data_IF_590022910388
#
_entry.id   IF_590022910388
#
_cell.length_a   1.000
_cell.length_b   1.000
_cell.length_c   1.000
_cell.angle_alpha   90.00
_cell.angle_beta   90.00
_cell.angle_gamma   90.00
#
_symmetry.space_group_name_H-M   'P 1'
#
loop_
_entity.id
_entity.type
_entity.pdbx_description
1 polymer ?
#
# COMPACT_ATOMS: atom_id res chain seq x y z
N UNK A 1 -47.00 -15.17 39.89
CA UNK A 1 -46.52 -13.65 40.14
C UNK A 1 -45.04 -13.24 39.65
N UNK A 2 -45.49 -11.73 39.09
CA UNK A 2 -44.45 -10.92 38.04
C UNK A 2 -43.10 -11.57 38.52
N UNK A 3 -42.83 -11.44 39.34
CA UNK A 3 -41.32 -11.99 39.97
C UNK A 3 -41.10 -13.49 39.15
N UNK A 4 -41.75 -14.21 39.51
CA UNK A 4 -41.35 -15.02 38.41
C UNK A 4 -41.14 -15.17 37.00
N UNK A 5 -41.61 -14.58 36.62
CA UNK A 5 -41.30 -14.11 35.12
C UNK A 5 -40.38 -13.31 34.74
N UNK A 6 -39.99 -12.17 35.79
CA UNK A 6 -38.78 -11.40 35.53
C UNK A 6 -38.01 -12.30 35.85
N UNK A 7 -37.67 -13.19 36.78
CA UNK A 7 -36.91 -14.32 37.11
C UNK A 7 -36.26 -15.32 35.99
N UNK A 8 -37.07 -15.55 34.91
CA UNK A 8 -37.23 -16.21 34.08
C UNK A 8 -36.60 -16.22 32.97
N UNK A 9 -37.09 -14.31 32.97
CA UNK A 9 -36.44 -13.88 31.26
C UNK A 9 -34.78 -13.47 31.83
N UNK A 10 -34.78 -13.04 32.88
CA UNK A 10 -33.40 -13.07 33.38
C UNK A 10 -32.43 -13.96 33.22
N UNK A 11 -33.40 -15.03 33.54
CA UNK A 11 -32.12 -16.26 33.41
C UNK A 11 -32.40 -16.81 31.75
N UNK A 12 -33.06 -16.42 31.24
CA UNK A 12 -33.45 -16.14 29.27
C UNK A 12 -31.86 -15.90 29.20
N UNK A 13 -32.06 -14.67 29.58
CA UNK A 13 -31.05 -13.82 28.74
C UNK A 13 -29.63 -14.18 29.61
N UNK A 14 -29.16 -14.56 30.48
CA UNK A 14 -27.86 -15.12 31.20
C UNK A 14 -27.71 -16.17 30.40
N UNK A 15 -28.51 -17.21 30.48
CA UNK A 15 -28.12 -18.39 29.44
C UNK A 15 -27.73 -17.84 27.71
N UNK A 16 -28.30 -17.11 27.10
CA UNK A 16 -28.05 -16.56 25.75
C UNK A 16 -26.82 -16.23 25.95
N UNK A 17 -26.49 -15.11 27.20
CA UNK A 17 -24.81 -14.56 27.28
C UNK A 17 -24.04 -15.13 26.86
N UNK A 18 -24.24 -16.42 28.24
CA UNK A 18 -23.36 -17.87 28.14
C UNK A 18 -23.05 -18.34 27.25
N UNK A 19 -24.11 -18.57 26.54
CA UNK A 19 -24.36 -19.53 24.93
C UNK A 19 -23.39 -18.64 23.98
N UNK A 20 -23.72 -16.99 23.88
CA UNK A 20 -23.02 -16.48 23.21
C UNK A 20 -20.96 -16.07 23.38
N UNK A 21 -20.94 -15.72 24.77
CA UNK A 21 -19.69 -15.93 25.23
C UNK A 21 -18.77 -17.87 24.77
N UNK A 22 -19.50 -18.80 25.08
CA UNK A 22 -19.22 -19.61 25.03
C UNK A 22 -18.46 -19.89 23.05
N UNK A 23 -19.28 -19.51 22.68
CA UNK A 23 -18.86 -19.77 21.17
C UNK A 23 -17.84 -19.06 20.65
N UNK A 24 -18.02 -17.20 21.25
CA UNK A 24 -16.46 -16.83 20.89
C UNK A 24 -15.37 -17.28 21.34
N UNK A 25 -15.69 -17.65 22.82
CA UNK A 25 -14.13 -18.81 23.47
C UNK A 25 -13.94 -19.66 22.38
N UNK A 26 -14.60 -20.75 21.97
CA UNK A 26 -14.38 -21.13 20.93
C UNK A 26 -13.60 -21.12 19.53
N UNK A 27 -14.64 -20.22 19.31
CA UNK A 27 -13.34 -19.08 18.05
C UNK A 27 -12.11 -18.35 18.28
N UNK A 28 -12.13 -18.15 19.57
CA UNK A 28 -10.65 -17.48 19.81
C UNK A 28 -9.91 -18.82 20.02
N UNK A 29 -10.04 -20.01 20.62
CA UNK A 29 -9.09 -21.30 21.11
C UNK A 29 -8.79 -21.87 19.57
N UNK A 30 -9.69 -21.70 18.23
CA UNK A 30 -9.44 -22.15 16.89
C UNK A 30 -8.15 -21.20 16.47
N UNK A 31 -8.29 -19.87 16.50
CA UNK A 31 -7.72 -18.48 16.10
C UNK A 31 -6.05 -19.03 16.79
N UNK A 32 -6.25 -19.24 18.14
CA UNK A 32 -4.57 -19.49 18.87
C UNK A 32 -4.02 -21.13 17.86
N UNK A 33 -4.68 -21.59 18.11
CA UNK A 33 -4.22 -22.81 17.36
C UNK A 33 -3.82 -23.13 16.27
N UNK A 34 -4.50 -22.22 15.39
CA UNK A 34 -3.98 -21.78 14.53
C UNK A 34 -2.77 -20.97 14.23
N UNK A 35 -2.32 -19.76 15.58
CA UNK A 35 -1.37 -19.23 14.94
C UNK A 35 -0.34 -20.20 15.45
N UNK A 36 -0.64 -20.70 16.85
CA UNK A 36 0.30 -21.72 17.00
C UNK A 36 0.86 -22.90 15.87
N UNK A 37 -0.15 -23.20 15.24
CA UNK A 37 0.44 -24.11 13.65
C UNK A 37 1.30 -23.19 12.92
N UNK A 38 1.21 -21.46 12.40
CA UNK A 38 1.56 -21.13 11.47
C UNK A 38 2.85 -20.39 12.00
N UNK A 39 3.77 -19.95 13.72
CA UNK A 39 4.99 -19.91 14.17
C UNK A 39 5.55 -21.16 14.15
N UNK A 40 4.84 -22.59 14.18
CA UNK A 40 5.69 -23.93 14.23
C UNK A 40 6.08 -23.29 12.94
N UNK A 41 5.01 -23.50 11.68
CA UNK A 41 5.86 -23.48 10.33
C UNK A 41 6.81 -22.64 10.07
N UNK A 42 6.74 -21.12 10.59
CA UNK A 42 7.72 -19.96 10.24
C UNK A 42 8.70 -20.29 11.19
N UNK A 43 9.24 -21.34 12.01
CA UNK A 43 10.12 -21.68 12.84
C UNK A 43 10.92 -22.44 12.10
N UNK A 44 10.36 -23.96 10.85
CA UNK A 44 11.22 -24.50 10.10
C UNK A 44 11.57 -23.96 9.37
N UNK A 45 10.74 -22.77 8.24
CA UNK A 45 11.42 -22.47 7.54
C UNK A 45 12.38 -21.28 7.99
N UNK A 46 12.65 -20.50 8.78
CA UNK A 46 13.99 -19.99 9.54
C UNK A 46 14.92 -20.74 9.88
N UNK A 47 14.70 -22.39 10.26
CA UNK A 47 15.70 -23.49 10.06
C UNK A 47 16.16 -23.55 8.79
N UNK A 48 15.72 -23.61 8.08
CA UNK A 48 15.62 -23.95 6.88
C UNK A 48 16.66 -22.98 5.60
N UNK A 49 16.22 -21.97 6.17
CA UNK A 49 16.74 -20.31 5.60
C UNK A 49 18.11 -20.04 5.87
N UNK A 50 18.65 -20.21 7.77
CA UNK A 50 19.47 -20.30 8.16
C UNK A 50 20.62 -21.39 7.96
N UNK A 51 20.10 -22.80 7.36
CA UNK A 51 20.88 -24.47 6.93
C UNK A 51 21.40 -23.58 5.36
N UNK A 52 20.50 -22.64 4.20
CA UNK A 52 20.76 -22.51 3.14
C UNK A 52 21.83 -21.16 3.21
N UNK A 53 21.28 -20.21 4.16
CA UNK A 53 22.79 -19.42 4.55
C UNK A 53 24.60 -20.29 4.56
N UNK A 54 24.23 -20.90 5.49
CA UNK A 54 25.61 -21.68 5.62
C UNK A 54 25.98 -21.99 4.36
N UNK A 55 25.45 -22.86 3.72
CA UNK A 55 25.60 -23.59 2.33
C UNK A 55 26.36 -22.38 1.23
N UNK A 56 25.43 -21.26 1.12
CA UNK A 56 25.79 -20.15 0.44
C UNK A 56 27.16 -19.59 0.39
N UNK A 57 27.08 -19.06 2.22
CA UNK A 57 28.59 -18.66 2.92
C UNK A 57 29.76 -20.04 2.23
N UNK A 58 29.59 -21.27 2.54
CA UNK A 58 30.84 -21.98 1.84
C UNK A 58 30.62 -22.12 0.58
N UNK A 59 29.84 -21.68 -0.17
CA UNK A 59 30.04 -21.96 -1.88
C UNK A 59 31.00 -20.51 -1.60
N UNK A 60 30.54 -19.39 -1.40
CA UNK A 60 31.04 -18.12 -1.29
C UNK A 60 32.81 -18.42 -1.01
N UNK A 61 33.22 -19.02 -0.22
CA UNK A 61 34.11 -19.21 0.58
C UNK A 61 35.32 -20.13 -0.97
N UNK A 62 34.51 -21.03 -1.31
CA UNK A 62 35.48 -21.97 -2.32
C UNK A 62 35.30 -21.50 -3.76
N UNK A 63 34.62 -20.93 -4.23
CA UNK A 63 34.38 -20.05 -4.95
C UNK A 63 35.65 -18.95 -4.78
N UNK A 64 36.35 -18.39 -4.06
CA UNK A 64 37.04 -17.65 -4.02
C UNK A 64 38.65 -17.87 -3.22
N UNK A 65 38.50 -19.30 -2.95
CA UNK A 65 40.19 -20.28 -3.10
C UNK A 65 40.76 -20.69 -4.91
N UNK A 66 39.09 -20.81 -5.29
CA UNK A 66 39.05 -21.01 -6.69
C UNK A 66 39.67 -20.16 -7.52
N UNK A 67 39.07 -18.95 -7.36
CA UNK A 67 39.49 -18.21 -8.42
C UNK A 67 40.58 -17.26 -7.61
N UNK A 68 41.70 -17.79 -6.53
CA UNK A 68 42.98 -17.26 -6.40
C UNK A 68 43.59 -18.61 -7.01
N UNK A 69 43.26 -20.20 -7.01
CA UNK A 69 43.69 -21.38 -7.95
C UNK A 69 44.12 -20.77 -9.43
N UNK A 70 42.79 -20.09 -9.90
CA UNK A 70 42.93 -19.69 -11.13
C UNK A 70 43.88 -18.48 -11.82
N UNK A 71 44.67 -17.70 -11.50
CA UNK A 71 45.75 -16.86 -11.09
C UNK A 71 47.25 -17.58 -11.18
N UNK A 72 47.36 -18.64 -10.70
CA UNK A 72 48.70 -19.18 -10.50
C UNK A 72 48.79 -20.43 -11.69
N UNK A 73 47.65 -20.61 -12.51
CA UNK A 73 47.92 -21.21 -14.12
C UNK A 73 47.64 -20.67 -14.86
N UNK A 74 46.87 -19.33 -15.15
CA UNK A 74 46.82 -17.79 -15.74
C UNK A 74 47.95 -17.40 -15.92
N UNK A 75 49.37 -17.38 -15.20
CA UNK A 75 50.23 -15.99 -15.14
C UNK A 75 51.67 -16.91 -16.12
N UNK A 76 51.40 -17.76 -16.92
CA UNK A 76 52.38 -18.64 -17.75
C UNK A 76 52.61 -17.45 -19.32
N UNK A 77 52.30 -16.60 -19.80
CA UNK A 77 52.27 -16.10 -20.84
C UNK A 77 52.64 -14.90 -21.18
N UNK A 78 52.75 -14.13 -20.16
CA UNK A 78 53.39 -12.73 -20.44
C UNK A 78 55.13 -12.63 -20.68
N UNK A 79 54.93 -12.50 -21.35
CA UNK A 79 56.77 -12.34 -21.72
C UNK A 79 57.51 -13.40 -22.24
N UNK A 80 58.31 -13.60 -23.63
CA UNK A 80 59.39 -14.18 -24.43
C UNK A 80 59.15 -13.35 -25.71
N UNK A 81 58.95 -12.37 -26.20
CA UNK A 81 59.92 -12.00 -27.27
C UNK A 81 61.22 -11.69 -27.41
N UNK A 82 61.68 -12.92 -27.54
CA UNK A 82 63.31 -13.06 -28.23
C UNK A 82 63.53 -14.23 -29.11
N UNK A 83 63.91 -13.54 -30.19
CA UNK A 83 64.89 -14.22 -30.69
C UNK A 83 64.56 -15.76 -31.42
N UNK A 84 63.63 -15.82 -32.51
CA UNK A 84 64.25 -17.07 -33.54
C UNK A 84 63.86 -16.68 -34.88
N UNK A 85 64.93 -16.02 -35.03
CA UNK A 85 64.90 -15.82 -37.01
C UNK A 85 65.97 -17.32 -37.31
N UNK A 86 65.31 -18.31 -38.20
CA UNK A 86 66.23 -19.08 -38.85
C UNK A 86 66.68 -20.18 -38.32
N UNK A 87 65.58 -21.14 -38.40
CA UNK A 87 66.44 -22.63 -39.12
C UNK A 87 65.77 -23.36 -39.79
N UNK A 88 65.61 -23.54 -40.86
CA UNK A 88 65.12 -24.75 -42.27
C UNK A 88 63.77 -25.43 -41.76
N UNK A 89 62.96 -25.40 -42.61
CA UNK A 89 62.10 -26.08 -43.12
C UNK A 89 62.22 -27.77 -43.47
N UNK A 90 61.44 -28.86 -43.32
CA UNK A 90 59.66 -28.81 -43.28
C UNK A 90 59.12 -30.05 -42.87
N UNK A 91 57.76 -30.24 -42.78
CA UNK A 91 57.05 -31.41 -42.90
C UNK A 91 56.48 -31.81 -41.55
N UNK A 92 55.31 -31.24 -41.02
CA UNK A 92 53.92 -31.90 -40.19
C UNK A 92 52.85 -30.65 -39.98
N UNK A 93 52.71 -29.58 -41.01
CA UNK A 93 51.84 -28.36 -41.45
C UNK A 93 50.14 -29.64 -41.81
N UNK A 94 49.91 -30.12 -40.91
CA UNK A 94 48.45 -30.74 -41.79
C UNK A 94 47.25 -31.23 -40.34
N UNK A 95 47.03 -30.06 -39.77
CA UNK A 95 45.43 -31.24 -39.27
C UNK A 95 46.19 -31.11 -37.53
N UNK A 96 45.46 -29.59 -36.33
CA UNK A 96 45.03 -29.56 -35.52
C UNK A 96 44.52 -27.80 -34.87
N UNK A 97 44.88 -26.88 -36.11
CA UNK A 97 44.63 -25.35 -35.15
C UNK A 97 43.23 -25.20 -35.67
N UNK A 98 42.43 -25.70 -36.07
CA UNK A 98 40.91 -25.53 -36.44
C UNK A 98 39.83 -25.49 -36.08
N UNK A 99 40.07 -26.98 -35.45
CA UNK A 99 39.34 -27.35 -34.22
C UNK A 99 39.26 -26.82 -33.06
N UNK A 100 40.15 -25.97 -32.64
CA UNK A 100 40.10 -25.51 -31.07
C UNK A 100 39.70 -23.94 -30.83
N UNK A 101 39.74 -23.21 -31.91
CA UNK A 101 39.35 -22.22 -32.00
C UNK A 101 37.56 -21.95 -32.48
N UNK A 102 36.61 -23.25 -32.98
CA UNK A 102 35.80 -23.33 -33.19
C UNK A 102 34.83 -24.12 -32.20
N UNK A 103 36.07 -24.88 -30.80
CA UNK A 103 35.20 -25.20 -29.87
C UNK A 103 34.55 -24.09 -28.69
N UNK A 104 35.97 -23.12 -29.26
CA UNK A 104 35.68 -21.52 -28.02
C UNK A 104 34.49 -20.69 -28.32
N UNK A 105 34.88 -20.97 -29.55
CA UNK A 105 33.49 -19.95 -30.52
C UNK A 105 31.81 -20.59 -30.55
N UNK A 106 31.79 -21.88 -30.22
CA UNK A 106 30.94 -22.71 -29.71
C UNK A 106 30.68 -22.43 -28.01
N UNK A 107 31.67 -22.49 -27.69
CA UNK A 107 31.58 -22.42 -26.10
C UNK A 107 30.24 -20.99 -25.94
N UNK A 108 31.28 -19.95 -26.18
CA UNK A 108 30.78 -18.68 -26.07
C UNK A 108 29.34 -18.59 -26.30
N UNK A 109 29.10 -18.67 -27.61
CA UNK A 109 27.35 -18.74 -28.02
C UNK A 109 26.77 -19.80 -27.16
N UNK A 110 26.76 -20.78 -26.76
CA UNK A 110 26.44 -21.86 -26.14
C UNK A 110 25.97 -21.03 -24.62
N UNK A 111 27.10 -20.31 -23.88
CA UNK A 111 26.89 -19.62 -22.86
C UNK A 111 26.26 -18.49 -23.11
N UNK A 112 25.98 -17.56 -24.16
CA UNK A 112 25.19 -16.53 -24.59
C UNK A 112 23.93 -16.94 -24.59
N UNK A 113 23.48 -18.38 -25.09
CA UNK A 113 22.31 -18.54 -25.21
C UNK A 113 21.65 -18.77 -23.92
N UNK A 114 22.45 -19.70 -22.83
CA UNK A 114 21.94 -19.51 -22.00
C UNK A 114 21.83 -18.98 -20.92
N UNK A 115 22.53 -18.04 -20.72
CA UNK A 115 22.51 -16.52 -20.46
C UNK A 115 20.99 -15.65 -20.39
N UNK A 116 20.95 -15.68 -21.72
CA UNK A 116 19.43 -15.49 -22.46
C UNK A 116 18.36 -16.28 -22.00
N UNK A 117 18.54 -17.42 -22.31
CA UNK A 117 17.28 -18.03 -21.64
C UNK A 117 17.25 -18.03 -20.43
N UNK A 118 18.45 -18.15 -18.81
CA UNK A 118 18.32 -17.85 -17.79
C UNK A 118 17.48 -16.34 -17.33
N UNK A 119 17.78 -14.99 -18.16
CA UNK A 119 17.23 -14.19 -18.21
C UNK A 119 15.51 -13.89 -18.38
N UNK A 120 15.81 -14.58 -19.45
CA UNK A 120 14.09 -14.77 -19.91
C UNK A 120 12.85 -15.69 -18.83
N UNK A 121 13.81 -16.23 -18.55
CA UNK A 121 13.09 -17.09 -17.12
C UNK A 121 13.31 -16.24 -16.02
N UNK A 122 14.04 -15.29 -15.56
CA UNK A 122 13.74 -14.47 -14.72
C UNK A 122 12.95 -13.53 -14.88
N UNK A 123 12.59 -13.01 -15.79
CA UNK A 123 11.75 -12.12 -16.02
C UNK A 123 9.93 -12.38 -16.44
N UNK A 124 9.75 -13.51 -16.88
CA UNK A 124 9.22 -14.59 -16.42
C UNK A 124 8.67 -14.78 -15.35
N UNK A 125 9.34 -14.88 -14.65
CA UNK A 125 8.44 -15.27 -13.34
C UNK A 125 8.25 -13.67 -12.53
N UNK A 126 9.11 -13.28 -12.57
CA UNK A 126 8.99 -11.48 -12.10
C UNK A 126 7.02 -10.91 -13.30
N UNK A 127 7.08 -11.20 -13.95
CA UNK A 127 5.81 -10.99 -14.64
C UNK A 127 4.71 -11.58 -14.10
N UNK A 128 4.95 -12.95 -13.91
CA UNK A 128 3.92 -13.67 -13.11
C UNK A 128 3.81 -13.21 -11.65
N UNK A 129 4.62 -13.05 -10.56
CA UNK A 129 4.47 -12.42 -9.86
C UNK A 129 4.17 -11.23 -9.47
N UNK A 130 4.05 -10.19 -10.23
CA UNK A 130 3.29 -8.93 -10.92
C UNK A 130 2.14 -8.90 -10.68
N UNK A 131 1.54 -10.04 -12.38
CA UNK A 131 0.77 -9.94 -13.11
C UNK A 131 -0.40 -10.22 -11.80
N UNK A 132 -0.01 -11.59 -10.79
CA UNK A 132 -0.67 -12.29 -9.33
C UNK A 132 -0.58 -10.67 -8.53
N UNK A 133 -0.28 -10.27 -8.33
CA UNK A 133 0.03 -8.60 -7.02
C UNK A 133 -0.41 -7.81 -7.70
N UNK A 134 -1.24 -7.75 -9.12
CA UNK A 134 -2.18 -6.64 -10.17
C UNK A 134 -3.62 -7.29 -9.61
N UNK A 135 -3.31 -8.62 -10.02
CA UNK A 135 -5.14 -9.20 -9.91
C UNK A 135 -5.71 -9.33 -8.47
N UNK A 136 -4.26 -9.32 -7.53
CA UNK A 136 -4.79 -9.17 -5.77
C UNK A 136 -4.84 -7.80 -5.23
N UNK A 137 -4.52 -6.81 -6.14
CA UNK A 137 -5.07 -5.18 -6.22
C UNK A 137 -6.06 -4.85 -6.48
N UNK A 138 -6.24 -5.74 -7.54
CA UNK A 138 -7.40 -5.01 -8.12
C UNK A 138 -8.60 -5.49 -7.58
N UNK A 139 -8.73 -7.39 -6.49
CA UNK A 139 -9.44 -7.48 -6.19
C UNK A 139 -9.32 -6.84 -5.02
N UNK A 140 -9.04 -6.41 -4.40
CA UNK A 140 -8.81 -5.73 -3.11
C UNK A 140 -9.47 -4.12 -3.52
N UNK A 141 -9.35 -3.29 -4.30
CA UNK A 141 -10.54 -2.31 -4.89
C UNK A 141 -11.59 -2.85 -5.03
N UNK A 142 -11.71 -3.18 -5.90
CA UNK A 142 -13.46 -4.13 -5.79
C UNK A 142 -13.68 -4.58 -4.65
N UNK A 143 -13.42 -5.15 -3.74
CA UNK A 143 -13.83 -5.52 -2.45
C UNK A 143 -14.02 -4.29 -1.76
N UNK A 144 -13.32 -3.41 -1.45
CA UNK A 144 -13.47 -1.75 -1.12
C UNK A 144 -14.55 -1.06 -1.43
N UNK A 145 -14.78 -1.19 -2.93
CA UNK A 145 -15.85 -0.56 -3.42
C UNK A 145 -17.41 -1.24 -3.59
N UNK A 146 -16.99 -2.19 -2.97
CA UNK A 146 -18.26 -3.25 -2.94
C UNK A 146 -18.71 -2.67 -1.28
N UNK A 147 -17.63 -2.58 -0.66
CA UNK A 147 -17.74 -3.00 0.81
C UNK A 147 -18.55 -1.25 1.14
N UNK A 148 -17.90 -0.09 0.70
CA UNK A 148 -18.65 1.14 0.47
C UNK A 148 -20.31 1.46 -0.17
N UNK A 149 -20.34 0.70 -1.05
CA UNK A 149 -21.47 0.79 -2.04
C UNK A 149 -22.02 0.07 -1.10
N UNK A 150 -22.24 -1.14 -0.93
CA UNK A 150 -22.77 -1.72 0.27
C UNK A 150 -22.62 -1.67 1.38
N UNK A 151 -23.82 -0.68 1.91
CA UNK A 151 -23.72 0.14 3.21
C UNK A 151 -24.03 -0.57 4.65
N UNK A 152 -23.47 -2.10 3.96
CA UNK A 152 -23.59 -3.18 5.54
C UNK A 152 -22.32 -2.78 6.05
N UNK A 153 -22.06 -2.19 6.86
CA UNK A 153 -20.92 -1.50 7.80
C UNK A 153 -21.65 -2.48 8.91
N UNK A 154 -21.21 -3.61 8.93
CA UNK A 154 -21.05 -4.54 10.00
C UNK A 154 -19.98 -4.01 11.06
N UNK A 155 -20.47 -2.88 12.08
CA UNK A 155 -20.47 -2.19 13.15
C UNK A 155 -20.85 -2.84 14.12
N UNK A 156 -19.97 -3.93 14.84
CA UNK A 156 -20.03 -5.02 15.51
C UNK A 156 -19.59 -4.33 16.70
N UNK A 157 -19.65 -2.93 17.22
CA UNK A 157 -19.50 -2.39 18.59
C UNK A 157 -20.78 -1.37 19.10
N UNK A 158 -22.06 -1.65 18.53
CA UNK A 158 -23.39 -1.33 19.09
C UNK A 158 -23.38 -1.81 20.65
N UNK A 159 -23.04 -1.59 21.43
CA UNK A 159 -23.25 -1.78 22.78
C UNK A 159 -24.30 -0.11 23.40
N UNK A 160 -25.71 -0.38 23.75
CA UNK A 160 -26.54 -0.04 24.12
C UNK A 160 -27.71 0.07 23.41
N UNK A 161 -28.79 0.00 24.81
CA UNK A 161 -30.36 0.13 24.16
C UNK A 161 -31.15 -0.38 23.36
N UNK A 162 -32.15 -1.26 23.89
CA UNK A 162 -33.47 -1.01 23.60
C UNK A 162 -34.24 -0.41 22.25
N UNK A 163 -34.95 -1.28 21.28
CA UNK A 163 -36.06 -1.26 20.54
C UNK A 163 -35.31 -0.88 19.09
N UNK A 164 -35.71 -2.06 19.14
CA UNK A 164 -35.46 -2.53 17.32
C UNK A 164 -37.06 -3.18 16.68
N UNK A 165 -38.18 -2.83 16.84
CA UNK A 165 -38.94 -2.86 15.95
C UNK A 165 -38.80 -1.46 14.63
N UNK A 166 -38.32 -2.24 13.47
CA UNK A 166 -38.15 -1.57 12.15
C UNK A 166 -36.97 -0.85 12.07
N UNK A 167 -36.13 -1.32 11.29
CA UNK A 167 -34.57 -0.19 10.54
C UNK A 167 -35.15 -0.08 9.60
N UNK A 168 -36.59 1.05 9.32
CA UNK A 168 -36.17 1.93 8.95
C UNK A 168 -35.05 2.71 8.83
N UNK A 169 -33.86 2.99 7.56
CA UNK A 169 -32.82 4.03 7.52
C UNK A 169 -33.64 4.95 8.20
N UNK A 170 -32.67 5.48 9.32
CA UNK A 170 -32.76 6.80 10.01
C UNK A 170 -32.40 7.72 9.29
N UNK A 171 -33.19 8.60 9.50
CA UNK A 171 -33.07 9.90 8.63
C UNK A 171 -31.82 10.78 8.20
N UNK A 172 -31.09 11.22 8.22
CA UNK A 172 -30.30 12.19 8.64
C UNK A 172 -30.94 13.36 9.65
N UNK A 173 -30.03 13.12 11.05
CA UNK A 173 -30.91 14.22 11.92
C UNK A 173 -30.69 15.32 11.62
N UNK A 174 -31.98 16.51 11.82
CA UNK A 174 -31.64 17.95 11.20
C UNK A 174 -30.87 18.23 12.64
N UNK A 175 -30.01 19.46 11.90
CA UNK A 175 -29.23 19.87 12.80
C UNK A 175 -29.08 21.53 12.75
N UNK A 176 -29.37 22.84 13.37
CA UNK A 176 -29.22 24.00 12.78
C UNK A 176 -28.61 24.33 13.40
N UNK A 177 -27.18 25.35 13.00
CA UNK A 177 -26.13 25.81 13.45
C UNK A 177 -26.58 27.11 13.60
N UNK A 178 -27.30 27.87 13.44
CA UNK A 178 -27.88 29.15 13.49
C UNK A 178 -28.29 29.37 15.15
N UNK A 179 -29.40 28.01 15.60
CA UNK A 179 -29.81 28.06 16.73
C UNK A 179 -29.28 27.24 18.16
N UNK A 180 -28.04 26.29 17.64
CA UNK A 180 -27.39 24.96 18.27
C UNK A 180 -28.52 23.95 18.47
N UNK A 181 -29.81 23.81 18.26
CA UNK A 181 -31.20 23.04 17.86
C UNK A 181 -30.75 21.72 17.13
N UNK A 182 -31.11 20.53 17.89
CA UNK A 182 -31.25 19.28 17.31
C UNK A 182 -32.48 18.82 17.24
N UNK A 183 -32.78 17.98 15.89
CA UNK A 183 -34.10 17.61 15.66
C UNK A 183 -35.33 18.39 15.22
N UNK A 184 -35.07 19.58 15.42
CA UNK A 184 -36.18 20.57 15.28
C UNK A 184 -36.68 21.34 13.85
N UNK A 185 -35.35 22.01 13.15
CA UNK A 185 -35.30 21.97 12.12
C UNK A 185 -34.00 22.16 11.55
N UNK A 186 -33.95 22.27 9.92
CA UNK A 186 -32.77 22.62 9.75
C UNK A 186 -31.79 24.05 9.52
N UNK A 187 -31.06 24.40 9.12
CA UNK A 187 -30.43 25.78 9.05
C UNK A 187 -31.48 26.85 8.43
N UNK A 188 -31.92 26.16 7.35
CA UNK A 188 -32.78 27.12 6.14
C UNK A 188 -33.96 27.80 7.09
N UNK A 189 -34.71 26.68 7.60
CA UNK A 189 -36.04 26.95 8.20
C UNK A 189 -35.54 27.52 9.48
N UNK A 190 -34.47 28.00 10.41
CA UNK A 190 -34.53 28.77 11.16
C UNK A 190 -35.21 30.18 11.15
N UNK A 191 -36.27 30.44 12.62
CA UNK A 191 -37.12 31.14 12.25
C UNK A 191 -36.28 32.46 12.45
N UNK A 192 -35.17 32.36 13.61
CA UNK A 192 -33.63 33.21 13.85
C UNK A 192 -33.10 34.25 12.20
N UNK A 193 -33.17 33.10 11.52
CA UNK A 193 -32.74 33.54 10.26
C UNK A 193 -33.59 34.34 9.29
N UNK A 194 -34.88 34.19 9.68
CA UNK A 194 -36.04 35.44 9.38
C UNK A 194 -35.57 37.25 10.17
N UNK A 195 -34.92 37.32 10.98
CA UNK A 195 -34.56 37.94 11.78
C UNK A 195 -33.18 38.67 11.80
N UNK A 196 -31.93 38.29 11.04
CA UNK A 196 -31.06 38.91 10.26
C UNK A 196 -31.06 39.27 8.28
N UNK A 197 -32.59 39.19 8.39
CA UNK A 197 -32.65 39.86 6.96
C UNK A 197 -32.95 41.07 6.70
N UNK A 198 -32.43 41.74 7.58
CA UNK A 198 -32.15 43.33 7.17
C UNK A 198 -30.55 43.49 7.02
N UNK A 199 -30.60 42.87 5.39
CA UNK A 199 -29.12 42.96 4.79
C UNK A 199 -28.91 44.52 5.14
N UNK A 200 -27.76 44.87 5.06
CA UNK A 200 -27.02 46.26 4.62
C UNK A 200 -27.76 46.54 3.33
N UNK A 201 -27.83 48.01 2.66
CA UNK A 201 -28.53 48.07 1.76
C UNK A 201 -27.04 47.56 0.76
N UNK A 202 -27.49 46.51 -0.43
CA UNK A 202 -26.32 46.32 -1.02
C UNK A 202 -25.76 47.57 -1.76
N UNK A 203 -24.60 47.17 -1.86
CA UNK A 203 -23.99 48.71 -2.37
C UNK A 203 -24.13 48.98 -3.46
N UNK A 204 -24.77 50.69 -3.44
CA UNK A 204 -25.36 51.15 -4.83
C UNK A 204 -23.96 51.64 -6.00
N UNK A 205 -23.07 50.93 -6.18
CA UNK A 205 -21.94 50.75 -6.93
C UNK A 205 -22.45 50.14 -8.46
N UNK A 206 -23.44 51.72 -8.80
CA UNK A 206 -23.45 51.70 -10.62
C UNK A 206 -21.90 51.78 -11.88
N UNK A 207 -20.80 51.01 -11.29
CA UNK A 207 -19.90 51.18 -11.94
C UNK A 207 -19.87 50.20 -13.25
N UNK A 208 -19.55 50.81 -14.22
CA UNK A 208 -18.87 49.72 -15.81
C UNK A 208 -18.68 48.79 -15.13
N UNK A 209 -18.80 47.50 -15.87
CA UNK A 209 -18.52 45.81 -15.92
C UNK A 209 -17.12 45.88 -16.39
N UNK A 210 -16.65 46.87 -17.42
CA UNK A 210 -15.00 47.21 -17.75
C UNK A 210 -14.43 47.59 -16.20
N UNK A 211 -14.80 48.46 -15.81
CA UNK A 211 -13.76 48.99 -14.72
C UNK A 211 -13.82 48.89 -13.14
N UNK A 212 -12.72 48.41 -12.44
CA UNK A 212 -12.22 47.61 -11.13
C UNK A 212 -12.13 48.55 -10.43
N UNK A 213 -13.32 48.52 -9.74
CA UNK A 213 -13.81 49.15 -8.35
C UNK A 213 -12.81 48.97 -7.51
N UNK A 214 -12.72 50.35 -6.94
CA UNK A 214 -11.60 50.93 -6.13
C UNK A 214 -11.86 50.24 -4.65
N UNK A 215 -10.84 48.91 -4.49
CA UNK A 215 -11.04 48.32 -3.13
C UNK A 215 -9.57 48.79 -2.20
N UNK A 216 -9.28 49.12 -1.02
CA UNK A 216 -8.79 49.58 -0.02
C UNK A 216 -8.23 48.31 0.54
N UNK A 217 -7.10 47.75 0.80
CA UNK A 217 -6.46 46.67 1.48
C UNK A 217 -6.54 46.84 3.14
N UNK A 218 -6.05 48.52 3.17
CA UNK A 218 -5.52 49.26 4.64
C UNK A 218 -6.59 48.33 4.95
N UNK A 219 -8.10 49.12 5.23
CA UNK A 219 -9.35 49.30 6.07
C UNK A 219 -9.98 48.39 5.37
N UNK A 220 -9.41 47.33 4.46
CA UNK A 220 -10.57 46.45 3.57
C UNK A 220 -12.43 46.77 3.34
N UNK A 221 -12.11 48.16 3.25
CA UNK A 221 -13.18 49.11 2.45
C UNK A 221 -13.48 49.09 1.09
N UNK A 222 -14.29 48.94 0.41
CA UNK A 222 -14.64 49.53 -1.04
C UNK A 222 -14.82 50.94 -1.01
N UNK A 223 -14.52 51.65 -1.84
CA UNK A 223 -14.72 52.98 -2.17
C UNK A 223 -13.56 53.85 -2.29
N UNK A 224 -12.53 53.17 -2.30
CA UNK A 224 -10.94 54.48 -2.24
C UNK A 224 -9.86 53.03 -2.84
N UNK A 225 -8.77 53.27 -3.32
CA UNK A 225 -7.78 52.84 -3.30
C UNK A 225 -7.17 52.54 -2.05
N UNK A 226 -5.93 51.67 -1.89
CA UNK A 226 -4.99 52.00 -0.99
C UNK A 226 -3.96 52.99 -0.96
N UNK A 227 -3.45 53.05 -1.89
CA UNK A 227 -3.16 54.39 -2.23
C UNK A 227 -3.71 56.09 -1.58
N UNK A 228 -5.01 56.16 -1.33
CA UNK A 228 -5.99 57.07 -0.72
C UNK A 228 -6.64 56.83 0.57
N UNK A 229 -6.00 55.74 1.22
CA UNK A 229 -6.55 55.66 2.43
C UNK A 229 -6.35 57.06 3.83
N UNK A 230 -6.68 57.45 4.64
CA UNK A 230 -6.62 57.49 6.06
C UNK A 230 -6.20 56.71 6.88
N UNK A 231 -5.22 55.92 6.79
CA UNK A 231 -4.66 54.85 7.80
C UNK A 231 -5.02 55.60 9.42
N UNK A 232 -4.68 57.25 9.31
CA UNK A 232 -4.27 57.86 10.56
C UNK A 232 -5.28 57.80 11.42
N UNK A 233 -6.88 57.39 11.37
CA UNK A 233 -7.41 57.33 12.30
C UNK A 233 -8.08 55.81 13.14
N UNK A 234 -6.84 55.43 14.19
CA UNK A 234 -7.32 54.13 14.84
C UNK A 234 -7.78 54.67 16.22
N UNK A 235 -8.87 54.65 16.26
CA UNK A 235 -9.49 54.76 18.30
C UNK A 235 -9.76 53.38 18.10
#
# INVERSE_FOLDING_TARGET
>A
SKLIKDADEEKASLQKSISITSALLTEKDAELEKLRNEVTALRGENASAKSLRAVVQSLESDKAKLELKVPCRGGGNDGRDRDRDRCSSPQWAGLREDDHVRGVQRGDRNLKRVLREAHIDFLNSVIVDLQRKNQDLKMKVEMMSEAALNGNGDDMNNYDSDDQEKQSKKKPRLFCDICDCFDLHDTEDCPTQAQMSEDPPHSTHHGSRSEERPYCEICEMFGHWATNCNDDETF
#
